data_IF_502087441399
#
_entry.id   IF_502087441399
#
_cell.length_a   1.000
_cell.length_b   1.000
_cell.length_c   1.000
_cell.angle_alpha   90.00
_cell.angle_beta   90.00
_cell.angle_gamma   90.00
#
_symmetry.space_group_name_H-M   'P 1'
#
loop_
_entity.id
_entity.type
_entity.pdbx_description
1 polymer ?
#
# COMPACT_ATOMS: atom_id res chain seq x y z
N UNK A 1 8.20 63.80 -43.67
CA UNK A 1 8.05 62.36 -43.18
C UNK A 1 8.54 61.42 -42.74
N UNK A 2 9.79 61.56 -42.36
CA UNK A 2 11.20 60.58 -41.64
C UNK A 2 10.55 59.54 -40.25
N UNK A 3 10.15 61.54 -39.52
CA UNK A 3 10.21 61.45 -38.00
C UNK A 3 9.19 60.62 -37.55
N UNK A 4 8.15 60.41 -38.61
CA UNK A 4 6.54 59.67 -38.09
C UNK A 4 7.24 58.42 -37.52
N UNK A 5 7.77 57.82 -38.59
CA UNK A 5 8.03 56.65 -39.05
C UNK A 5 8.51 55.68 -37.66
N UNK A 6 9.75 56.59 -37.49
CA UNK A 6 10.96 56.18 -36.25
C UNK A 6 9.57 56.28 -34.70
N UNK A 7 8.99 57.15 -34.76
CA UNK A 7 8.11 57.27 -33.04
C UNK A 7 7.24 56.22 -33.46
N UNK A 8 6.68 55.86 -34.70
CA UNK A 8 5.34 54.64 -35.09
C UNK A 8 6.45 53.30 -34.26
N UNK A 9 7.51 52.89 -34.47
CA UNK A 9 8.31 51.72 -34.42
C UNK A 9 8.41 51.90 -32.81
N UNK A 10 9.31 52.89 -32.34
CA UNK A 10 8.94 53.10 -31.20
C UNK A 10 8.11 52.50 -29.75
N UNK A 11 6.83 53.42 -30.66
CA UNK A 11 5.76 52.85 -29.95
C UNK A 11 5.08 51.35 -29.47
N UNK A 12 5.86 50.77 -30.96
CA UNK A 12 4.71 49.33 -31.06
C UNK A 12 6.17 48.63 -30.20
N UNK A 13 7.53 48.92 -30.32
CA UNK A 13 8.86 48.03 -29.52
C UNK A 13 8.37 48.33 -27.86
N UNK A 14 7.64 49.55 -27.73
CA UNK A 14 7.22 49.95 -26.16
C UNK A 14 5.78 48.96 -25.55
N UNK A 15 5.46 48.50 -27.09
CA UNK A 15 3.78 47.81 -26.65
C UNK A 15 4.24 46.11 -26.08
N UNK A 16 5.05 45.90 -27.73
CA UNK A 16 5.52 44.24 -27.35
C UNK A 16 6.07 44.04 -26.18
N UNK A 17 7.61 45.17 -25.78
CA UNK A 17 8.31 45.07 -24.72
C UNK A 17 7.32 44.91 -23.17
N UNK A 18 6.53 45.52 -23.13
CA UNK A 18 5.36 45.48 -22.11
C UNK A 18 4.51 44.19 -22.09
N UNK A 19 4.34 43.53 -23.52
CA UNK A 19 3.11 42.86 -23.52
C UNK A 19 4.07 41.52 -23.11
N UNK A 20 5.59 41.52 -23.45
CA UNK A 20 6.50 40.28 -23.26
C UNK A 20 6.53 40.26 -21.70
N UNK A 21 6.44 41.64 -20.92
CA UNK A 21 6.86 41.95 -19.57
C UNK A 21 5.80 41.45 -18.67
N UNK A 22 4.30 41.70 -18.67
CA UNK A 22 3.58 40.83 -18.29
C UNK A 22 3.07 39.43 -18.72
N UNK A 23 3.83 39.46 -19.57
CA UNK A 23 3.54 37.93 -19.88
C UNK A 23 4.30 37.14 -19.25
N UNK A 24 5.89 37.66 -19.06
CA UNK A 24 6.83 37.00 -17.75
C UNK A 24 6.43 37.47 -16.29
N UNK A 25 5.78 38.36 -16.13
CA UNK A 25 5.22 38.54 -14.97
C UNK A 25 4.16 37.43 -14.22
N UNK A 26 3.67 37.85 -15.72
CA UNK A 26 2.14 36.46 -15.40
C UNK A 26 2.63 35.03 -15.64
N UNK A 27 3.70 34.77 -16.03
CA UNK A 27 4.39 33.45 -16.00
C UNK A 27 5.80 33.69 -14.87
N UNK A 28 5.59 34.37 -14.23
CA UNK A 28 6.66 34.14 -12.94
C UNK A 28 5.18 33.01 -12.13
N UNK A 29 5.67 31.59 -12.47
CA UNK A 29 5.48 30.98 -11.33
C UNK A 29 5.21 30.97 -10.27
N UNK A 30 4.25 31.32 -9.41
CA UNK A 30 3.66 30.94 -8.38
C UNK A 30 4.95 29.85 -7.92
N UNK A 31 5.73 30.54 -7.02
CA UNK A 31 6.43 29.75 -5.90
C UNK A 31 5.79 27.96 -5.79
N UNK A 32 5.72 27.16 -6.48
CA UNK A 32 5.12 25.78 -5.67
C UNK A 32 5.32 25.82 -4.92
N UNK A 33 4.21 26.06 -4.00
CA UNK A 33 4.12 25.58 -2.59
C UNK A 33 4.19 23.98 -2.36
N UNK A 34 5.43 23.44 -1.67
CA UNK A 34 4.90 21.83 -1.06
C UNK A 34 4.54 21.99 0.11
N UNK A 35 3.26 21.36 0.53
CA UNK A 35 2.90 20.99 2.20
C UNK A 35 3.73 19.73 2.20
N UNK A 36 3.48 19.50 3.61
CA UNK A 36 4.09 18.51 4.26
C UNK A 36 3.07 18.27 5.71
N UNK A 37 2.65 16.83 5.76
CA UNK A 37 1.87 17.02 7.01
C UNK A 37 2.32 14.99 7.17
N UNK A 38 2.61 15.09 8.56
CA UNK A 38 3.06 13.43 9.24
C UNK A 38 2.10 13.96 10.46
N UNK A 39 1.56 12.36 10.95
CA UNK A 39 1.21 12.34 12.28
C UNK A 39 1.39 10.73 12.75
N UNK A 40 0.57 9.78 13.27
CA UNK A 40 -0.04 8.82 13.21
C UNK A 40 -1.43 8.30 13.35
N UNK A 41 -1.44 7.16 12.52
CA UNK A 41 -2.47 5.95 12.97
C UNK A 41 -2.19 4.99 12.29
N UNK A 42 -3.35 3.77 12.56
CA UNK A 42 -2.96 2.34 12.62
C UNK A 42 -2.24 2.04 13.16
N UNK A 43 -1.56 2.38 14.07
CA UNK A 43 -0.26 2.26 15.25
C UNK A 43 1.20 2.41 13.80
N UNK A 44 0.92 3.03 13.10
CA UNK A 44 2.73 3.68 12.00
C UNK A 44 2.35 5.02 12.02
N UNK A 45 3.59 5.64 11.49
CA UNK A 45 3.70 7.02 10.86
C UNK A 45 3.30 6.80 9.73
N UNK A 46 2.39 8.62 9.44
CA UNK A 46 2.12 8.40 7.87
C UNK A 46 3.30 9.72 7.60
N UNK A 47 3.76 10.08 6.48
CA UNK A 47 4.07 11.20 5.82
C UNK A 47 3.22 11.84 4.27
N UNK A 48 2.71 12.76 4.50
CA UNK A 48 2.20 13.23 2.99
C UNK A 48 2.94 14.39 2.64
N UNK A 49 3.12 14.65 1.59
CA UNK A 49 4.01 15.92 0.77
C UNK A 49 2.62 15.88 -0.63
N UNK A 50 2.44 17.06 -0.89
CA UNK A 50 2.05 17.68 -1.37
C UNK A 50 2.04 19.17 -2.27
N UNK A 51 1.71 19.22 -3.54
CA UNK A 51 1.82 20.91 -4.11
C UNK A 51 0.31 21.55 -3.79
N UNK A 52 0.32 22.71 -2.74
CA UNK A 52 -1.08 23.07 -2.75
C UNK A 52 -1.09 23.91 -1.82
N UNK A 53 -1.33 25.35 -1.88
CA UNK A 53 -1.38 26.73 -1.10
C UNK A 53 -2.14 26.63 0.12
N UNK A 54 -2.57 25.94 0.38
CA UNK A 54 -3.26 25.36 1.70
C UNK A 54 -2.80 23.73 2.70
N UNK A 55 -2.62 24.01 4.18
CA UNK A 55 -2.42 22.96 4.90
C UNK A 55 -3.43 22.07 5.01
N UNK A 56 -3.70 20.56 4.34
CA UNK A 56 -5.07 20.18 4.32
C UNK A 56 -4.80 18.85 5.85
N UNK A 57 -3.82 19.16 6.86
CA UNK A 57 -3.55 18.17 7.80
C UNK A 57 -5.04 17.70 8.38
N UNK A 58 -5.69 18.45 8.69
CA UNK A 58 -7.34 18.16 9.28
C UNK A 58 -7.89 17.48 8.80
N UNK A 59 -7.80 17.87 7.54
CA UNK A 59 -8.65 16.98 6.22
C UNK A 59 -8.47 15.41 6.17
N UNK A 60 -6.99 15.18 5.72
CA UNK A 60 -6.78 14.11 5.95
C UNK A 60 -6.43 13.47 7.63
N UNK A 61 -6.46 14.20 8.39
CA UNK A 61 -6.76 13.45 10.08
C UNK A 61 -8.26 13.36 9.85
N UNK A 62 -9.52 13.75 9.53
CA UNK A 62 -10.69 13.43 9.20
C UNK A 62 -11.11 12.03 8.29
N UNK A 63 -10.31 11.96 7.60
CA UNK A 63 -10.51 10.98 6.28
C UNK A 63 -9.98 9.67 7.03
N UNK A 64 -9.01 9.65 7.27
CA UNK A 64 -8.00 8.45 8.48
C UNK A 64 -8.91 8.34 9.12
N UNK A 65 -9.47 9.19 10.33
CA UNK A 65 -10.29 8.63 11.10
C UNK A 65 -11.33 7.91 10.24
N UNK A 66 -12.07 8.37 10.09
CA UNK A 66 -13.69 7.78 8.85
C UNK A 66 -12.77 6.06 8.45
N UNK A 67 -11.65 6.28 8.15
CA UNK A 67 -11.34 5.13 7.56
C UNK A 67 -11.25 4.27 8.39
N UNK A 68 -10.14 4.63 9.96
CA UNK A 68 -9.99 3.56 10.81
C UNK A 68 -11.78 3.02 11.63
N UNK A 69 -12.73 3.91 11.87
CA UNK A 69 -14.23 3.46 12.12
C UNK A 69 -14.93 2.66 11.18
N UNK A 70 -13.95 2.65 9.90
CA UNK A 70 -14.84 1.53 8.89
C UNK A 70 -13.71 0.24 8.95
N UNK A 71 -12.59 0.22 8.69
CA UNK A 71 -11.67 -1.47 8.56
C UNK A 71 -10.79 -1.59 9.48
N UNK A 72 -10.55 -0.48 11.02
CA UNK A 72 -9.63 -1.05 11.65
C UNK A 72 -10.19 -2.64 12.47
N UNK A 73 -9.31 -3.21 12.36
CA UNK A 73 -9.69 -4.63 13.37
C UNK A 73 -9.20 -4.41 14.44
N UNK A 74 -8.39 -3.02 15.19
CA UNK A 74 -8.09 -2.67 16.24
C UNK A 74 -9.03 -1.74 17.07
N UNK A 75 -10.14 -0.91 16.24
CA UNK A 75 -10.93 -0.25 16.57
C UNK A 75 -12.24 -0.96 16.97
N UNK A 76 -12.72 -1.23 18.26
CA UNK A 76 -13.72 -2.55 19.34
C UNK A 76 -15.26 -1.60 18.13
N UNK A 77 -15.00 0.02 17.57
CA UNK A 77 -16.33 0.43 17.49
C UNK A 77 -16.48 0.24 15.72
N UNK A 78 -15.84 -0.23 14.74
CA UNK A 78 -15.30 -0.06 13.74
C UNK A 78 -16.64 -1.24 13.29
N UNK A 79 -16.89 -0.66 11.82
CA UNK A 79 -17.82 -1.19 10.51
C UNK A 79 -17.44 -3.16 10.54
N UNK A 80 -15.95 -3.41 10.76
CA UNK A 80 -15.31 -4.78 10.57
C UNK A 80 -15.49 -5.54 11.49
N UNK A 81 -15.24 -4.82 12.95
CA UNK A 81 -15.51 -5.34 14.48
C UNK A 81 -16.71 -5.88 14.38
N UNK A 82 -17.68 -5.01 14.33
CA UNK A 82 -18.95 -5.19 14.55
C UNK A 82 -19.67 -6.30 13.46
N UNK A 83 -18.94 -6.58 12.38
CA UNK A 83 -19.10 -7.75 11.44
C UNK A 83 -18.76 -9.04 11.75
N UNK A 84 -17.10 -8.76 12.07
CA UNK A 84 -17.01 -10.14 13.00
C UNK A 84 -18.27 -10.64 14.01
N UNK A 85 -18.39 -9.75 14.88
CA UNK A 85 -19.22 -9.94 16.09
C UNK A 85 -20.64 -10.18 15.50
N UNK A 86 -21.00 -10.14 13.98
CA UNK A 86 -22.62 -10.55 13.38
C UNK A 86 -23.16 -9.77 13.93
N UNK A 87 -23.22 -8.14 14.16
CA UNK A 87 -23.90 -7.22 14.40
C UNK A 87 -24.87 -6.90 12.97
N UNK A 88 -25.93 -7.20 12.96
CA UNK A 88 -27.28 -7.28 11.89
C UNK A 88 -27.57 -5.73 11.59
N UNK A 89 -27.04 -4.72 12.52
CA UNK A 89 -27.31 -3.60 12.19
C UNK A 89 -26.35 -2.58 11.84
N UNK A 90 -24.91 -3.31 11.19
CA UNK A 90 -24.09 -2.34 10.58
C UNK A 90 -24.51 -2.12 9.45
N UNK A 91 -23.68 -0.90 8.70
CA UNK A 91 -24.49 0.00 7.83
C UNK A 91 -23.25 -0.07 6.85
N UNK A 92 -22.62 -0.47 5.98
CA UNK A 92 -21.26 -0.57 5.42
C UNK A 92 -21.30 0.53 4.15
N UNK A 93 -20.48 1.24 4.51
CA UNK A 93 -20.23 2.16 3.36
C UNK A 93 -19.35 1.77 2.13
N UNK A 94 -18.84 2.66 1.41
CA UNK A 94 -18.52 2.21 -0.21
C UNK A 94 -17.19 1.53 0.25
N UNK A 95 -15.78 2.05 0.91
CA UNK A 95 -14.49 1.54 1.49
C UNK A 95 -15.16 0.29 1.77
N UNK A 96 -15.63 -0.16 2.49
CA UNK A 96 -15.72 -1.80 3.04
C UNK A 96 -16.31 -2.24 2.00
N UNK A 97 -17.32 -1.72 1.02
CA UNK A 97 -17.80 -2.48 0.01
C UNK A 97 -16.68 -2.89 -0.87
N UNK A 98 -15.71 -2.19 -1.32
CA UNK A 98 -14.70 -2.01 -2.13
C UNK A 98 -13.44 -2.68 -2.02
N UNK A 99 -12.96 -2.71 -0.45
CA UNK A 99 -12.38 -3.69 -0.01
C UNK A 99 -12.57 -4.91 -0.22
N UNK A 100 -13.63 -5.11 0.47
CA UNK A 100 -14.35 -6.70 0.18
C UNK A 100 -14.46 -7.42 -1.07
N UNK A 101 -14.79 -6.34 -2.17
CA UNK A 101 -15.10 -6.98 -3.63
C UNK A 101 -13.79 -7.22 -4.02
N UNK A 102 -12.56 -6.08 -3.80
CA UNK A 102 -11.46 -6.24 -3.92
C UNK A 102 -10.51 -7.25 -3.66
N UNK A 103 -10.92 -7.97 -2.40
CA UNK A 103 -10.25 -9.36 -1.98
C UNK A 103 -10.74 -10.15 -2.23
N UNK A 104 -11.91 -10.44 -3.11
CA UNK A 104 -12.44 -11.45 -3.55
C UNK A 104 -11.87 -11.30 -4.50
N UNK A 105 -11.65 -10.84 -5.74
CA UNK A 105 -11.00 -11.17 -6.59
C UNK A 105 -9.48 -11.25 -6.55
N UNK A 106 -8.75 -11.02 -5.75
CA UNK A 106 -7.68 -11.34 -5.00
C UNK A 106 -6.93 -12.99 -4.69
N UNK A 107 -8.16 -13.01 -3.57
CA UNK A 107 -8.22 -14.60 -3.19
C UNK A 107 -8.50 -15.34 -4.52
N UNK A 108 -9.65 -15.02 -5.78
CA UNK A 108 -9.34 -16.14 -6.81
C UNK A 108 -8.56 -16.16 -7.65
N UNK A 109 -7.86 -14.79 -7.89
CA UNK A 109 -6.56 -14.55 -8.60
C UNK A 109 -4.98 -15.44 -8.12
N UNK A 110 -5.43 -15.46 -6.88
CA UNK A 110 -4.25 -16.09 -6.08
C UNK A 110 -4.11 -17.42 -5.08
N UNK A 111 -4.97 -18.77 -5.80
CA UNK A 111 -5.81 -19.96 -5.91
C UNK A 111 -5.44 -19.81 -4.47
N UNK A 112 -6.50 -18.81 -3.34
CA UNK A 112 -6.52 -18.65 -2.07
C UNK A 112 -5.26 -18.05 -0.88
N UNK A 113 -4.11 -17.89 -1.88
CA UNK A 113 -2.87 -17.31 -1.08
C UNK A 113 -3.36 -16.06 -0.34
N UNK A 114 -4.23 -15.03 -1.01
CA UNK A 114 -4.95 -13.98 -0.09
C UNK A 114 -5.83 -14.52 0.62
N UNK A 115 -6.27 -14.66 1.81
CA UNK A 115 -7.29 -14.73 2.22
C UNK A 115 -7.94 -13.48 3.02
N UNK A 116 -8.78 -12.85 3.46
CA UNK A 116 -8.84 -12.03 4.64
C UNK A 116 -9.65 -12.87 5.81
N UNK A 117 -10.32 -14.15 5.58
CA UNK A 117 -10.83 -14.73 6.68
C UNK A 117 -9.76 -15.93 7.51
N UNK A 118 -8.49 -15.71 6.75
CA UNK A 118 -7.21 -16.56 8.09
C UNK A 118 -7.21 -16.29 9.19
N UNK A 119 -7.60 -14.97 9.86
CA UNK A 119 -7.68 -14.81 11.23
C UNK A 119 -7.79 -15.77 12.51
N UNK A 120 -8.71 -16.60 12.35
CA UNK A 120 -8.74 -17.54 12.84
C UNK A 120 -7.37 -18.82 13.68
N UNK A 121 -6.94 -18.63 12.16
CA UNK A 121 -5.24 -19.37 11.93
C UNK A 121 -4.12 -18.29 12.57
N UNK A 122 -4.40 -17.79 12.12
CA UNK A 122 -3.34 -16.21 12.83
C UNK A 122 -3.63 -16.05 14.33
N UNK A 123 -4.57 -16.08 14.93
CA UNK A 123 -4.62 -15.94 16.30
C UNK A 123 -4.28 -17.21 17.08
N UNK A 124 -4.33 -18.32 16.45
CA UNK A 124 -3.98 -19.79 16.67
C UNK A 124 -2.79 -20.19 17.06
N UNK A 125 -2.59 -19.66 16.26
CA UNK A 125 -0.73 -19.24 16.03
C UNK A 125 -0.21 -18.66 16.98
N UNK A 126 -0.88 -17.37 17.44
CA UNK A 126 -0.21 -16.64 18.51
C UNK A 126 0.62 -15.30 17.74
N UNK A 127 0.21 -15.25 16.66
CA UNK A 127 0.49 -13.62 15.74
C UNK A 127 -0.52 -12.46 15.74
N UNK A 128 -1.70 -13.14 16.03
CA UNK A 128 -2.81 -12.48 16.54
C UNK A 128 -3.24 -11.63 17.76
N UNK A 129 -4.41 -11.67 18.02
CA UNK A 129 -4.64 -10.71 19.47
C UNK A 129 -4.60 -11.57 20.74
N UNK A 130 -4.48 -12.96 20.66
CA UNK A 130 -4.66 -14.46 21.62
C UNK A 130 -2.87 -14.89 21.68
N UNK A 131 -2.33 -15.18 22.66
CA UNK A 131 -1.62 -16.04 22.46
C UNK A 131 -1.66 -17.55 22.30
N UNK A 132 -0.56 -17.74 21.36
CA UNK A 132 -0.66 -19.39 20.54
C UNK A 132 -0.82 -20.29 21.41
N UNK A 133 -0.95 -21.14 20.88
CA UNK A 133 -1.33 -23.22 21.49
C UNK A 133 -0.50 -23.59 21.07
N UNK A 134 0.41 -24.66 21.29
CA UNK A 134 1.05 -25.90 20.83
C UNK A 134 -0.55 -26.64 19.95
N UNK A 135 -0.64 -26.03 18.71
CA UNK A 135 -1.55 -26.30 17.85
C UNK A 135 -1.09 -28.14 17.34
N UNK A 136 -2.67 -29.09 17.66
CA UNK A 136 -2.41 -30.43 16.68
C UNK A 136 -3.37 -30.20 14.91
N UNK A 137 -2.74 -30.92 14.62
CA UNK A 137 -3.34 -30.95 12.75
C UNK A 137 -4.61 -31.26 12.82
N UNK A 138 -5.01 -32.05 14.20
CA UNK A 138 -6.85 -31.87 14.22
C UNK A 138 -7.19 -30.47 14.73
N UNK A 139 -6.71 -29.55 15.58
CA UNK A 139 -7.11 -28.11 15.58
C UNK A 139 -6.65 -27.27 14.29
N UNK A 140 -5.93 -27.71 13.43
CA UNK A 140 -5.82 -26.56 12.31
C UNK A 140 -6.80 -27.35 11.42
N UNK A 141 -7.31 -28.46 10.95
CA UNK A 141 -8.47 -29.07 10.85
C UNK A 141 -9.91 -27.99 10.81
N UNK A 142 -9.74 -28.16 12.20
CA UNK A 142 -11.22 -27.21 12.88
C UNK A 142 -11.08 -26.20 12.38
N UNK A 143 -10.14 -24.95 12.34
CA UNK A 143 -10.21 -23.96 11.98
C UNK A 143 -10.27 -23.47 10.74
N UNK A 144 -9.52 -24.38 9.86
CA UNK A 144 -9.40 -24.40 8.57
C UNK A 144 -11.17 -24.04 7.92
N UNK A 145 -11.97 -24.72 8.62
CA UNK A 145 -13.65 -25.10 8.50
C UNK A 145 -14.08 -23.45 8.37
N UNK A 146 -13.75 -22.10 9.11
CA UNK A 146 -13.57 -21.17 9.46
C UNK A 146 -12.95 -20.08 8.24
N UNK A 147 -12.21 -20.75 7.42
CA UNK A 147 -11.04 -20.15 6.14
C UNK A 147 -11.79 -20.42 4.69
N UNK A 148 -11.73 -18.99 4.11
CA UNK A 148 -12.16 -19.35 2.71
C UNK A 148 -13.57 -17.93 2.29
N UNK A 149 -12.95 -17.16 1.38
CA UNK A 149 -13.54 -16.26 1.07
C UNK A 149 -14.76 -16.37 -0.05
N UNK A 150 -14.59 -17.76 -0.14
CA UNK A 150 -15.86 -18.98 -1.04
C UNK A 150 -17.22 -18.91 0.02
N UNK A 151 -16.64 -18.94 1.39
CA UNK A 151 -17.99 -18.39 2.76
C UNK A 151 -18.30 -18.10 3.19
N UNK A 152 -17.83 -16.93 2.39
CA UNK A 152 -18.55 -15.21 2.72
C UNK A 152 -18.89 -14.55 1.80
N UNK A 153 -19.78 -14.11 1.47
CA UNK A 153 -20.80 -13.00 0.18
C UNK A 153 -21.30 -11.35 0.79
N UNK A 154 -21.15 -10.33 -0.06
CA UNK A 154 -21.88 -9.59 0.47
C UNK A 154 -23.44 -9.24 -0.59
N UNK A 155 -24.46 -9.69 0.08
CA UNK A 155 -25.21 -9.71 -0.66
C UNK A 155 -26.38 -7.99 0.40
N UNK A 156 -26.79 -7.68 -0.53
CA UNK A 156 -27.84 -6.35 -0.13
C UNK A 156 -27.20 -5.04 0.99
N UNK A 157 -25.65 -5.18 0.95
CA UNK A 157 -24.71 -4.51 1.70
C UNK A 157 -24.54 -5.02 3.33
N UNK A 158 -24.67 -6.15 3.08
CA UNK A 158 -24.46 -7.17 4.41
C UNK A 158 -23.74 -7.81 3.95
N UNK A 159 -22.78 -7.88 5.03
CA UNK A 159 -21.81 -9.91 4.99
C UNK A 159 -22.64 -10.95 5.55
N UNK A 160 -22.95 -11.93 4.49
CA UNK A 160 -23.64 -13.00 5.20
C UNK A 160 -22.24 -13.86 4.82
N UNK A 161 -22.23 -14.75 6.14
CA UNK A 161 -21.22 -15.84 6.44
C UNK A 161 -21.49 -17.37 6.19
N UNK A 162 -21.13 -18.00 6.03
CA UNK A 162 -21.87 -19.96 6.26
C UNK A 162 -21.71 -19.97 7.89
N UNK A 163 -20.74 -19.88 8.43
CA UNK A 163 -20.49 -20.00 9.70
C UNK A 163 -20.10 -18.33 10.63
N UNK A 164 -20.81 -18.53 11.89
CA UNK A 164 -20.97 -17.06 12.30
C UNK A 164 -19.80 -16.88 12.96
N UNK A 165 -18.74 -18.01 13.31
CA UNK A 165 -17.41 -18.23 13.51
C UNK A 165 -16.43 -17.55 12.49
N UNK A 166 -16.89 -17.39 11.49
CA UNK A 166 -16.04 -16.44 10.67
C UNK A 166 -15.82 -15.31 10.66
N UNK A 167 -14.40 -14.97 10.64
CA UNK A 167 -13.76 -13.45 10.56
C UNK A 167 -13.36 -13.29 9.64
N UNK A 168 -13.49 -11.46 9.50
CA UNK A 168 -12.90 -10.69 8.61
C UNK A 168 -11.64 -9.81 8.80
N UNK A 169 -10.41 -9.97 8.09
CA UNK A 169 -9.63 -9.62 8.52
C UNK A 169 -8.81 -8.72 7.19
N UNK A 170 -8.71 -6.97 6.99
CA UNK A 170 -8.37 -6.72 5.84
C UNK A 170 -7.14 -6.35 6.05
N UNK A 171 -6.01 -6.34 7.29
CA UNK A 171 -4.80 -5.86 7.28
C UNK A 171 -3.64 -5.69 6.44
N UNK A 172 -4.05 -6.63 5.39
CA UNK A 172 -3.40 -7.03 4.14
C UNK A 172 -4.02 -6.52 3.46
N UNK A 173 -3.99 -5.12 3.12
CA UNK A 173 -5.29 -4.82 1.99
C UNK A 173 -5.43 -3.32 2.24
N UNK A 174 -6.21 -2.94 3.82
CA UNK A 174 -6.67 -1.73 4.21
C UNK A 174 -5.39 -0.90 4.21
N UNK A 175 -4.20 -0.99 4.57
CA UNK A 175 -3.02 0.40 4.72
C UNK A 175 -2.95 0.57 3.37
N UNK A 176 -2.99 0.00 2.70
CA UNK A 176 -2.60 0.97 0.75
C UNK A 176 -4.10 1.24 0.85
N UNK A 177 -5.42 0.64 0.58
CA UNK A 177 -6.68 1.18 0.37
C UNK A 177 -6.27 2.41 1.07
N UNK A 178 -6.40 2.77 2.46
CA UNK A 178 -6.10 4.22 3.49
C UNK A 178 -5.40 4.98 2.76
N UNK A 179 -4.04 4.67 2.14
CA UNK A 179 -3.26 5.62 1.27
C UNK A 179 -4.12 5.77 -0.07
N UNK A 180 -4.74 4.97 -1.31
CA UNK A 180 -5.39 5.52 -2.03
C UNK A 180 -6.36 6.50 -1.71
N UNK A 181 -7.33 6.24 -1.03
CA UNK A 181 -8.13 7.30 -0.17
C UNK A 181 -7.83 8.65 0.33
N UNK A 182 -6.62 9.54 0.67
CA UNK A 182 -5.81 9.88 0.90
C UNK A 182 -5.43 10.77 -0.58
N UNK A 183 -5.19 9.74 -1.65
CA UNK A 183 -4.72 10.03 -2.88
C UNK A 183 -5.90 10.84 -3.64
N UNK A 184 -7.31 10.11 -3.37
CA UNK A 184 -8.33 10.34 -4.00
C UNK A 184 -8.65 11.79 -3.40
N UNK A 185 -8.55 12.13 -2.04
CA UNK A 185 -8.96 13.27 -1.38
C UNK A 185 -8.04 14.41 -1.88
N UNK A 186 -6.83 14.20 -2.34
CA UNK A 186 -6.10 15.22 -2.73
C UNK A 186 -6.16 15.63 -4.14
N UNK A 187 -6.43 14.46 -5.09
CA UNK A 187 -6.83 14.62 -6.40
C UNK A 187 -8.32 15.18 -6.62
N UNK A 188 -9.78 15.07 -5.53
CA UNK A 188 -10.42 15.98 -5.67
C UNK A 188 -10.18 17.06 -5.23
N UNK A 189 -9.00 17.57 -4.86
CA UNK A 189 -8.53 19.34 -4.78
C UNK A 189 -8.37 19.84 -5.93
N UNK A 190 -7.79 18.91 -6.95
CA UNK A 190 -6.95 19.75 -8.15
C UNK A 190 -5.79 18.82 -7.84
N UNK A 191 -5.21 18.29 -6.84
CA UNK A 191 -3.73 18.60 -6.57
C UNK A 191 -3.05 17.07 -7.49
N UNK A 192 -2.23 17.56 -8.39
CA UNK A 192 -1.42 16.63 -9.21
C UNK A 192 -0.07 16.22 -8.98
N UNK A 193 0.21 17.14 -7.91
CA UNK A 193 1.93 16.36 -7.46
C UNK A 193 2.01 16.31 -5.68
N UNK A 194 1.91 15.08 -5.26
CA UNK A 194 1.88 14.29 -4.48
C UNK A 194 2.72 13.01 -3.89
N UNK A 195 3.26 12.76 -2.74
CA UNK A 195 3.35 11.39 -2.41
C UNK A 195 2.83 11.53 -1.01
N UNK A 196 1.66 10.25 -0.97
CA UNK A 196 1.39 9.76 0.51
C UNK A 196 2.01 8.51 0.78
N UNK A 197 2.21 8.51 1.87
CA UNK A 197 3.03 7.22 2.60
C UNK A 197 2.38 6.79 3.84
N UNK A 198 1.61 5.85 4.51
CA UNK A 198 1.44 5.38 5.42
C UNK A 198 2.15 4.00 5.77
N UNK A 199 3.09 3.88 6.26
CA UNK A 199 3.73 2.80 6.97
C UNK A 199 4.58 2.09 6.10
N UNK A 200 4.77 2.51 4.81
CA UNK A 200 5.83 2.13 4.19
C UNK A 200 5.03 1.56 2.94
N UNK A 201 3.68 1.64 3.06
CA UNK A 201 2.45 1.91 1.61
C UNK A 201 2.56 3.30 0.92
N UNK A 202 2.69 3.05 -0.35
CA UNK A 202 2.53 4.75 -0.72
C UNK A 202 1.99 4.83 -2.31
N UNK A 203 1.51 6.00 -2.05
CA UNK A 203 1.32 6.48 -3.97
C UNK A 203 1.73 7.91 -4.28
N UNK A 204 2.41 8.02 -5.26
CA UNK A 204 2.71 8.86 -6.16
C UNK A 204 2.34 9.17 -6.94
N UNK A 205 2.28 10.44 -7.57
CA UNK A 205 1.89 11.27 -8.66
C UNK A 205 2.75 12.63 -8.45
N UNK A 206 2.64 12.75 -10.13
CA UNK A 206 3.19 13.27 -10.61
C UNK A 206 4.88 14.31 -10.29
N UNK A 207 5.46 15.21 -9.78
CA UNK A 207 6.45 15.28 -9.76
C UNK A 207 6.96 16.05 -7.91
N UNK A 208 8.37 15.51 -7.94
CA UNK A 208 8.49 15.87 -6.39
C UNK A 208 9.01 17.84 -6.30
N UNK A 209 9.42 17.96 -5.43
CA UNK A 209 9.68 19.45 -5.41
C UNK A 209 10.91 19.82 -6.45
N UNK A 210 12.03 18.81 -7.32
CA UNK A 210 12.82 18.92 -7.66
C UNK A 210 12.55 19.34 -9.46
N UNK A 211 11.37 19.00 -9.80
CA UNK A 211 10.65 18.33 -10.93
C UNK A 211 10.69 17.08 -11.52
N UNK A 212 11.44 16.57 -10.73
CA UNK A 212 11.80 14.67 -10.70
C UNK A 212 10.26 13.76 -10.34
N UNK A 213 10.27 12.38 -10.75
CA UNK A 213 9.51 11.50 -10.42
C UNK A 213 10.03 11.65 -9.01
N UNK A 214 8.86 11.14 -7.66
CA UNK A 214 9.02 10.31 -6.65
C UNK A 214 10.33 9.37 -6.41
N UNK A 215 11.35 9.30 -6.10
CA UNK A 215 12.29 8.82 -5.55
C UNK A 215 12.21 7.80 -4.52
N UNK A 216 11.76 6.61 -4.51
CA UNK A 216 11.35 5.69 -2.99
C UNK A 216 12.53 4.53 -3.17
N UNK A 217 12.88 4.24 -1.45
CA UNK A 217 13.81 3.38 -1.36
C UNK A 217 12.90 1.86 -1.36
N UNK A 218 13.47 0.54 -1.48
CA UNK A 218 13.25 -0.44 -1.29
C UNK A 218 14.35 -0.88 0.10
N UNK A 219 13.96 -1.47 0.76
CA UNK A 219 14.52 -1.68 2.29
C UNK A 219 15.37 -3.43 2.03
N UNK A 220 16.27 -3.01 2.47
CA UNK A 220 17.02 -4.71 2.83
C UNK A 220 16.42 -5.24 4.02
N UNK A 221 15.90 -6.60 3.96
CA UNK A 221 15.89 -7.35 4.99
C UNK A 221 16.73 -8.04 6.07
N UNK A 222 16.65 -6.82 7.33
CA UNK A 222 17.31 -6.91 8.17
C UNK A 222 16.52 -7.43 9.08
N UNK A 223 17.22 -8.15 10.14
CA UNK A 223 16.24 -8.65 11.05
C UNK A 223 16.39 -7.75 12.33
N UNK A 224 17.17 -7.34 12.33
CA UNK A 224 17.76 -6.55 14.40
C UNK A 224 17.13 -5.25 13.75
N UNK A 225 16.81 -4.61 13.06
CA UNK A 225 16.37 -3.10 12.33
C UNK A 225 15.41 -2.64 13.29
N UNK A 226 15.76 -2.15 14.35
CA UNK A 226 14.41 -1.10 14.98
C UNK A 226 14.39 -0.11 14.43
N UNK A 227 15.15 0.39 13.20
CA UNK A 227 14.39 1.42 12.71
C UNK A 227 13.68 1.72 11.23
N UNK A 228 13.00 1.88 10.78
CA UNK A 228 11.71 1.98 9.94
C UNK A 228 12.30 2.43 8.33
N UNK A 229 13.72 2.98 9.21
CA UNK A 229 14.76 3.03 7.80
C UNK A 229 15.75 2.57 7.93
N UNK A 230 15.82 1.01 7.30
CA UNK A 230 16.50 -0.14 7.13
C UNK A 230 17.64 0.38 6.05
N UNK A 231 18.68 -0.27 5.61
CA UNK A 231 19.80 -0.17 4.69
C UNK A 231 18.91 -0.15 3.51
N UNK A 232 18.80 0.76 2.49
CA UNK A 232 18.40 0.90 0.75
C UNK A 232 19.10 -0.50 0.32
N UNK A 233 18.25 -1.53 -0.06
CA UNK A 233 18.90 -2.09 -1.43
C UNK A 233 18.60 -1.52 -2.68
N UNK A 234 17.71 -0.88 -3.12
CA UNK A 234 17.11 -0.24 -4.26
C UNK A 234 16.54 1.09 -3.99
N UNK A 235 16.51 1.94 -5.58
CA UNK A 235 15.81 3.26 -5.08
C UNK A 235 14.88 3.38 -6.42
N UNK A 236 13.62 3.34 -6.54
CA UNK A 236 12.72 3.36 -7.50
C UNK A 236 11.73 4.59 -7.75
N UNK A 237 11.56 5.02 -9.10
CA UNK A 237 11.04 6.08 -9.41
C UNK A 237 9.86 6.26 -9.85
N UNK A 238 8.68 6.75 -8.97
CA UNK A 238 7.26 6.80 -9.30
C UNK A 238 6.74 7.90 -9.37
N UNK A 239 6.49 8.03 -11.03
CA UNK A 239 5.34 9.23 -11.36
C UNK A 239 3.72 9.34 -11.27
N UNK A 240 3.23 8.22 -11.20
CA UNK A 240 2.27 7.79 -11.07
C UNK A 240 1.97 6.22 -10.71
N UNK A 241 1.47 6.04 -9.62
CA UNK A 241 1.55 4.70 -9.55
C UNK A 241 1.80 4.30 -7.94
N UNK A 242 0.97 3.21 -7.39
CA UNK A 242 1.56 2.90 -5.99
C UNK A 242 2.64 1.85 -5.76
N UNK A 243 3.26 1.89 -4.56
CA UNK A 243 3.89 0.75 -4.04
C UNK A 243 3.62 0.13 -2.65
N UNK A 244 4.05 -1.10 -2.10
CA UNK A 244 3.69 -1.83 -1.67
C UNK A 244 4.76 -3.03 -1.17
N UNK A 245 5.23 -3.14 0.16
CA UNK A 245 6.10 -4.01 0.63
C UNK A 245 6.03 -5.25 1.75
N UNK A 246 5.08 -6.26 1.31
CA UNK A 246 5.48 -7.35 2.51
C UNK A 246 6.79 -7.89 2.88
N UNK A 247 7.14 -8.30 4.32
CA UNK A 247 7.81 -9.09 4.87
C UNK A 247 7.94 -10.05 5.92
N UNK A 248 8.72 -11.17 5.57
CA UNK A 248 9.15 -12.02 6.96
C UNK A 248 9.87 -11.98 8.07
N UNK A 249 10.75 -10.75 7.39
CA UNK A 249 12.11 -10.72 8.79
C UNK A 249 12.02 -9.89 9.82
N UNK A 250 11.28 -9.38 9.92
CA UNK A 250 10.53 -8.37 11.25
C UNK A 250 9.42 -9.10 12.07
N UNK A 251 8.85 -9.59 11.71
CA UNK A 251 8.00 -10.15 12.68
C UNK A 251 7.86 -12.43 12.37
N UNK A 252 8.64 -12.48 13.42
CA UNK A 252 8.80 -14.08 13.24
C UNK A 252 9.08 -14.68 14.93
N UNK A 253 8.76 -15.64 15.32
CA UNK A 253 9.29 -16.24 16.55
C UNK A 253 9.76 -17.63 16.37
N UNK A 254 10.86 -18.28 17.25
CA UNK A 254 11.52 -19.07 17.47
C UNK A 254 10.27 -20.32 18.08
N UNK A 255 10.51 -21.35 17.68
CA UNK A 255 9.79 -22.24 17.89
C UNK A 255 10.78 -23.47 17.89
N UNK A 256 10.87 -24.23 19.22
CA UNK A 256 12.08 -25.47 19.20
C UNK A 256 13.41 -25.20 18.18
N UNK A 257 13.81 -23.81 18.59
CA UNK A 257 14.63 -24.03 17.77
C UNK A 257 14.97 -23.38 16.18
N UNK A 258 13.13 -23.53 15.72
CA UNK A 258 13.07 -23.04 14.43
C UNK A 258 12.39 -21.55 13.90
N UNK A 259 13.00 -20.73 13.41
CA UNK A 259 12.01 -19.62 12.90
C UNK A 259 10.71 -20.35 12.22
N UNK A 260 9.73 -19.59 12.82
CA UNK A 260 8.33 -19.45 12.58
C UNK A 260 7.80 -18.24 11.60
N UNK A 261 7.76 -18.05 10.44
CA UNK A 261 7.41 -16.66 9.89
C UNK A 261 5.94 -16.45 10.95
N UNK A 262 5.65 -15.21 10.27
CA UNK A 262 3.75 -15.01 11.26
C UNK A 262 3.05 -14.95 9.94
N UNK A 263 3.55 -15.21 9.29
CA UNK A 263 2.73 -15.53 7.47
C UNK A 263 1.83 -16.72 7.72
N UNK A 264 1.12 -16.85 7.65
CA UNK A 264 0.19 -18.12 7.92
C UNK A 264 -0.51 -18.70 6.16
N UNK A 265 -0.23 -19.53 5.36
CA UNK A 265 -0.76 -20.43 4.16
C UNK A 265 -2.26 -20.59 4.90
N UNK A 266 -3.00 -19.43 4.15
CA UNK A 266 -4.75 -19.83 4.67
C UNK A 266 -5.38 -21.08 3.80
N UNK A 267 -4.51 -22.06 2.54
CA UNK A 267 -4.93 -22.87 2.21
C UNK A 267 -4.21 -24.48 3.34
N UNK A 268 -3.28 -24.24 3.86
CA UNK A 268 -2.35 -25.42 4.53
C UNK A 268 -2.65 -24.99 5.77
N UNK A 269 -3.40 -23.78 6.16
CA UNK A 269 -3.03 -23.80 8.01
C UNK A 269 -2.00 -23.71 8.87
N UNK A 270 -1.16 -24.01 8.14
CA UNK A 270 0.38 -23.49 8.93
C UNK A 270 1.04 -22.24 8.71
N UNK A 271 2.32 -21.84 9.03
CA UNK A 271 3.21 -20.66 8.75
C UNK A 271 4.15 -21.48 7.64
N UNK A 272 4.11 -20.21 6.79
CA UNK A 272 4.88 -20.53 5.45
C UNK A 272 6.71 -20.86 5.82
N UNK A 273 6.76 -21.55 4.69
CA UNK A 273 8.61 -22.50 5.45
C UNK A 273 9.12 -22.40 3.62
N UNK A 274 9.37 -20.91 3.21
CA UNK A 274 10.09 -20.70 1.99
C UNK A 274 11.27 -19.56 2.32
N UNK A 275 11.63 -19.71 0.86
CA UNK A 275 13.24 -18.68 0.95
C UNK A 275 12.77 -17.53 0.89
N UNK A 276 11.49 -16.47 0.84
CA UNK A 276 11.33 -15.45 0.24
C UNK A 276 11.39 -14.71 2.00
N UNK A 277 12.30 -13.28 1.92
CA UNK A 277 12.04 -12.87 2.95
C UNK A 277 11.03 -11.68 2.16
N UNK A 278 11.16 -10.75 1.13
CA UNK A 278 10.37 -9.49 1.03
C UNK A 278 9.86 -9.59 -0.51
N UNK A 279 8.62 -9.20 -0.33
CA UNK A 279 8.03 -8.53 -1.67
C UNK A 279 7.42 -7.34 -1.93
N UNK A 280 8.14 -6.93 -2.91
CA UNK A 280 7.38 -5.30 -3.30
C UNK A 280 7.05 -5.16 -4.07
N UNK A 281 6.10 -4.60 -4.39
CA UNK A 281 4.80 -4.74 -5.72
C UNK A 281 4.55 -3.06 -5.96
N UNK A 282 4.71 -2.80 -7.35
CA UNK A 282 4.30 -1.85 -7.72
C UNK A 282 3.15 -1.72 -8.72
N UNK A 283 2.01 -1.18 -8.49
CA UNK A 283 0.71 -1.39 -8.91
C UNK A 283 0.31 0.17 -9.15
N UNK A 284 -1.11 0.42 -10.18
CA UNK A 284 -1.97 1.32 -10.25
C UNK A 284 -2.33 1.63 -9.30
N UNK A 285 -2.83 0.98 -8.05
CA UNK A 285 -3.35 2.04 -6.80
C UNK A 285 -2.59 0.38 -5.36
N UNK A 286 -2.85 1.32 -4.75
CA UNK A 286 -1.88 0.74 -3.20
C UNK A 286 -2.73 -0.24 -2.51
N UNK A 287 -3.82 -0.58 -2.80
CA UNK A 287 -4.83 -1.26 -2.56
C UNK A 287 -4.38 -2.91 -2.79
N UNK A 288 -3.85 -2.79 -4.47
CA UNK A 288 -3.58 -3.80 -4.94
C UNK A 288 -2.52 -3.99 -4.76
N UNK A 289 -1.49 -3.28 -4.64
CA UNK A 289 0.31 -3.53 -4.35
C UNK A 289 -0.20 -4.03 -3.14
N UNK A 290 -0.47 -3.68 -1.95
CA UNK A 290 -0.31 -4.42 -0.48
C UNK A 290 -1.42 -5.81 -0.52
N UNK A 291 -2.16 -5.84 -0.94
CA UNK A 291 -2.51 -7.28 -1.42
C UNK A 291 -1.73 -8.44 -1.81
N UNK A 292 -1.40 -7.97 -3.22
CA UNK A 292 -0.18 -9.31 -4.09
C UNK A 292 1.17 -9.01 -3.03
N UNK A 293 1.84 -7.63 -2.42
CA UNK A 293 2.82 -8.17 -1.89
C UNK A 293 2.50 -8.99 -0.68
N UNK A 294 1.57 -9.15 -0.18
CA UNK A 294 1.22 -10.21 1.20
C UNK A 294 0.79 -11.44 0.52
N UNK A 295 -0.07 -11.77 -0.35
CA UNK A 295 -0.13 -12.80 -1.42
C UNK A 295 1.23 -13.40 -1.65
N UNK A 296 2.13 -12.99 -1.94
CA UNK A 296 3.39 -13.54 -2.88
C UNK A 296 4.11 -13.76 -1.50
N UNK A 297 3.94 -13.25 -0.45
CA UNK A 297 4.77 -13.82 1.12
C UNK A 297 4.20 -14.97 1.24
N UNK A 298 3.11 -15.38 1.08
CA UNK A 298 2.43 -16.92 1.16
C UNK A 298 2.47 -17.52 0.36
N UNK A 299 2.35 -17.33 -1.07
CA UNK A 299 2.70 -18.49 -2.36
C UNK A 299 4.54 -18.82 -2.55
N UNK A 300 5.58 -17.65 -2.34
CA UNK A 300 7.18 -18.12 -2.24
C UNK A 300 7.35 -17.96 -4.05
N UNK A 301 8.40 -17.89 -3.60
CA UNK A 301 9.19 -16.72 -4.84
C UNK A 301 8.62 -17.50 -6.69
N UNK A 302 8.69 -18.95 -6.55
CA UNK A 302 8.64 -19.41 -7.97
C UNK A 302 7.38 -18.85 -8.56
N UNK A 303 6.00 -19.64 -7.67
CA UNK A 303 4.53 -19.04 -7.64
C UNK A 303 4.32 -17.13 -8.24
N UNK A 304 5.18 -16.54 -7.13
CA UNK A 304 5.02 -14.94 -7.23
C UNK A 304 5.43 -14.72 -8.34
N UNK A 305 6.37 -14.99 -8.87
CA UNK A 305 7.10 -14.20 -10.29
C UNK A 305 6.04 -14.69 -11.58
N UNK A 306 5.86 -16.13 -11.70
CA UNK A 306 4.91 -16.40 -12.76
C UNK A 306 3.79 -15.45 -12.66
N UNK A 307 2.70 -15.23 -11.32
CA UNK A 307 1.68 -15.00 -11.19
C UNK A 307 1.72 -12.98 -11.30
N UNK A 308 2.71 -12.63 -10.78
CA UNK A 308 2.94 -11.26 -11.23
C UNK A 308 3.88 -11.08 -12.65
N UNK A 309 4.34 -11.70 -13.43
CA UNK A 309 4.21 -11.77 -14.88
C UNK A 309 2.93 -11.80 -15.63
N UNK A 310 2.41 -12.77 -15.31
CA UNK A 310 0.59 -13.04 -16.20
C UNK A 310 0.10 -11.76 -15.99
N UNK A 311 -0.05 -11.47 -14.69
CA UNK A 311 -0.53 -10.11 -14.42
C UNK A 311 -0.60 -8.65 -14.50
N UNK A 312 0.79 -8.82 -15.10
CA UNK A 312 1.93 -7.48 -15.69
C UNK A 312 1.80 -6.83 -14.31
N UNK A 313 2.36 -7.29 -12.91
CA UNK A 313 2.63 -6.48 -12.28
C UNK A 313 4.14 -6.44 -11.78
N UNK A 314 4.48 -5.01 -11.66
CA UNK A 314 5.58 -4.70 -11.18
C UNK A 314 5.97 -5.44 -10.44
N UNK A 315 7.22 -6.17 -10.22
CA UNK A 315 7.72 -7.15 -8.61
C UNK A 315 9.01 -7.12 -8.29
N UNK A 316 9.51 -7.05 -7.21
CA UNK A 316 10.77 -7.16 -6.85
C UNK A 316 10.62 -8.02 -5.53
N UNK A 317 11.87 -9.00 -6.05
CA UNK A 317 11.89 -10.20 -4.40
C UNK A 317 13.10 -10.20 -4.05
N UNK A 318 12.96 -10.38 -2.91
CA UNK A 318 14.42 -10.69 -1.99
C UNK A 318 14.37 -11.97 -1.28
N UNK A 319 15.04 -12.97 -1.18
CA UNK A 319 14.91 -14.27 -1.29
C UNK A 319 16.08 -14.78 -0.76
N UNK A 320 16.51 -15.49 0.58
CA UNK A 320 17.74 -16.34 1.21
C UNK A 320 17.95 -17.36 0.09
N UNK A 321 18.91 -17.69 0.00
CA UNK A 321 19.69 -18.88 -0.77
C UNK A 321 20.74 -19.81 -0.45
N UNK A 322 21.09 -18.78 1.33
CA UNK A 322 21.57 -19.91 2.30
C UNK A 322 20.84 -18.73 3.83
N UNK A 323 21.49 -19.26 4.94
CA UNK A 323 21.93 -18.35 6.23
C UNK A 323 22.46 -17.14 6.35
N UNK A 324 23.39 -16.63 5.48
CA UNK A 324 23.80 -15.61 5.32
C UNK A 324 23.57 -14.47 4.07
N UNK A 325 23.80 -15.58 2.60
CA UNK A 325 23.53 -14.52 1.31
C UNK A 325 22.26 -14.70 1.40
N UNK A 326 21.44 -13.44 0.77
CA UNK A 326 20.35 -13.14 -0.01
C UNK A 326 20.47 -12.53 -1.81
N UNK A 327 19.21 -13.44 -2.64
CA UNK A 327 19.67 -12.48 -3.65
C UNK A 327 18.32 -12.21 -4.44
N UNK A 328 18.57 -11.22 -5.33
CA UNK A 328 16.95 -10.31 -6.43
C UNK A 328 16.79 -11.23 -7.19
N UNK A 329 15.03 -11.08 -7.09
CA UNK A 329 14.82 -11.40 -8.79
C UNK A 329 13.08 -10.37 -9.17
N UNK A 330 13.41 -10.26 -10.43
CA UNK A 330 12.01 -9.08 -10.50
C UNK A 330 11.39 -9.46 -11.68
N UNK A 331 10.24 -8.96 -11.80
CA UNK A 331 9.64 -8.92 -12.81
C UNK A 331 10.09 -8.18 -14.09
N UNK A 332 9.57 -8.34 -14.92
CA UNK A 332 10.51 -7.54 -16.52
C UNK A 332 10.34 -6.09 -16.50
N UNK A 333 9.10 -5.60 -16.21
CA UNK A 333 8.47 -3.90 -15.89
C UNK A 333 9.52 -3.24 -14.67
N UNK A 334 9.42 -3.75 -13.93
CA UNK A 334 10.22 -3.43 -12.79
C UNK A 334 11.44 -3.01 -12.70
N UNK A 335 12.24 -3.77 -13.53
CA UNK A 335 13.55 -3.07 -13.89
C UNK A 335 13.73 -1.79 -15.10
N UNK A 336 12.64 -1.41 -15.42
CA UNK A 336 12.14 0.24 -15.92
C UNK A 336 12.26 1.16 -14.83
N UNK A 337 11.59 1.06 -13.51
CA UNK A 337 11.06 1.79 -12.35
C UNK A 337 13.10 1.50 -11.77
N UNK A 338 13.86 1.28 -11.69
CA UNK A 338 14.82 1.32 -11.01
C UNK A 338 15.37 2.23 -11.45
N UNK A 339 15.75 3.57 -10.77
CA UNK A 339 17.22 4.42 -10.84
C UNK A 339 18.39 3.69 -10.73
N UNK A 340 18.92 3.94 -12.27
CA UNK A 340 20.11 3.30 -12.69
C UNK A 340 20.97 5.09 -12.16
N UNK A 341 21.70 4.83 -10.91
CA UNK A 341 22.64 5.81 -10.80
C UNK A 341 24.15 5.90 -12.44
N UNK A 342 23.41 6.69 -12.92
CA UNK A 342 23.96 7.41 -14.27
C UNK A 342 25.20 8.09 -13.71
N UNK A 343 26.85 7.40 -13.17
CA UNK A 343 28.32 7.95 -13.35
C UNK A 343 28.44 8.26 -14.79
#
# INVERSE_FOLDING_TARGET
MKNKRGLVACILFLVVFAIVTIYRETKQTKETVYQQNEGIIFNTIYHITYQYDSDLQAEIEDELHLFDATLSPFNETSAITRVNENDSTVVLNEWFVNVFRRSQEIWTQTDGAFDPTVSPLINAWGFGFKQGYSLSSHDIDSLLQFVGMDKISLDNGKVIKQDRRMSLNFSAIAKGYAVDVVAELLESKGIENFLVEIGGELVGKGRNPKGECWQVGINKPEEDSESVMGEIEEIVAICDGAMATSGNYRNFRYENGKKVAHTIDPVSGYPVQHSLLSATVIAPDCMTADAYATAFMVMGIDKSLQLAEKLQLNAYFIYAVDSVNTQVTMTSGMKDLIVRDTH
#
